data_IF_921215330925
#
_entry.id   IF_921215330925
#
_cell.length_a   1.000
_cell.length_b   1.000
_cell.length_c   1.000
_cell.angle_alpha   90.00
_cell.angle_beta   90.00
_cell.angle_gamma   90.00
#
_symmetry.space_group_name_H-M   'P 1'
#
loop_
_entity.id
_entity.type
_entity.pdbx_description
1 polymer ?
#
# COMPACT_ATOMS: atom_id res chain seq x y z
N UNK A 1 -1.62 13.70 -19.75
CA UNK A 1 -0.84 12.29 -19.49
C UNK A 1 -1.07 12.62 -18.16
N UNK A 2 -1.41 11.89 -16.79
CA UNK A 2 -1.57 11.81 -15.34
C UNK A 2 -0.40 12.59 -14.97
N UNK A 3 0.02 13.05 -14.33
CA UNK A 3 1.01 12.93 -13.56
C UNK A 3 1.85 11.86 -12.45
N UNK A 4 0.67 10.56 -12.46
CA UNK A 4 0.70 9.73 -11.48
C UNK A 4 0.78 8.31 -12.23
N UNK A 5 1.09 8.87 -13.69
CA UNK A 5 1.47 7.92 -14.75
C UNK A 5 2.92 7.45 -14.86
N UNK A 6 3.60 8.47 -14.34
CA UNK A 6 5.26 8.39 -14.59
C UNK A 6 5.66 6.95 -13.81
N UNK A 7 6.19 6.21 -14.69
CA UNK A 7 6.90 5.04 -14.51
C UNK A 7 8.21 5.07 -13.05
N UNK A 8 8.74 6.52 -12.90
CA UNK A 8 9.58 6.31 -11.92
C UNK A 8 8.97 6.19 -10.57
N UNK A 9 7.39 6.59 -10.36
CA UNK A 9 6.42 6.37 -8.95
C UNK A 9 6.13 5.08 -9.27
N UNK A 10 6.02 4.15 -9.55
CA UNK A 10 5.29 2.89 -9.80
C UNK A 10 6.31 1.87 -9.46
N UNK A 11 7.01 1.45 -7.68
CA UNK A 11 7.70 0.19 -7.99
C UNK A 11 7.43 -1.03 -8.05
N UNK A 12 8.27 -1.51 -8.79
CA UNK A 12 7.64 -3.35 -9.41
C UNK A 12 6.76 -3.12 -10.10
N UNK A 13 6.20 -2.16 -10.93
CA UNK A 13 4.68 -1.86 -11.32
C UNK A 13 3.84 -2.02 -10.59
N UNK A 14 3.69 -1.61 -9.19
CA UNK A 14 2.71 -2.25 -8.65
C UNK A 14 2.66 -1.35 -7.53
N UNK A 15 3.31 -0.73 -6.84
CA UNK A 15 3.08 0.12 -5.48
C UNK A 15 3.47 1.49 -6.08
N UNK A 16 2.06 2.36 -5.35
CA UNK A 16 2.74 3.80 -5.77
C UNK A 16 3.29 4.50 -5.02
N UNK A 17 4.17 5.64 -5.16
CA UNK A 17 5.27 6.58 -4.34
C UNK A 17 5.44 7.86 -5.28
N UNK A 18 5.02 8.42 -4.30
CA UNK A 18 5.24 9.78 -5.23
C UNK A 18 5.17 10.68 -3.49
N UNK A 19 6.22 11.29 -3.05
CA UNK A 19 6.03 12.16 -2.13
C UNK A 19 5.38 13.68 -2.27
N UNK A 20 5.85 14.12 -3.30
CA UNK A 20 5.20 15.32 -3.88
C UNK A 20 3.71 15.33 -4.18
N UNK A 21 2.98 14.36 -4.16
CA UNK A 21 1.74 14.25 -4.28
C UNK A 21 1.29 13.83 -3.17
N UNK A 22 0.17 14.57 -2.07
CA UNK A 22 -0.40 15.12 -1.29
C UNK A 22 -1.76 13.87 -0.48
N UNK A 23 -1.93 13.22 -2.19
CA UNK A 23 -3.07 12.11 -1.84
C UNK A 23 -3.00 11.34 -1.43
N UNK A 24 -3.83 10.59 -0.66
CA UNK A 24 -3.76 8.77 -0.10
C UNK A 24 -3.93 7.77 -0.89
N UNK A 25 -4.75 8.29 -2.09
CA UNK A 25 -5.24 7.35 -2.97
C UNK A 25 -4.98 7.88 -4.51
N UNK A 26 -4.85 7.22 -5.60
CA UNK A 26 -4.64 7.52 -6.76
C UNK A 26 -4.99 6.50 -7.27
N UNK A 27 -5.43 6.34 -8.78
CA UNK A 27 -5.79 5.48 -9.84
C UNK A 27 -5.06 4.64 -10.70
N UNK A 28 -5.09 3.23 -10.43
CA UNK A 28 -4.00 2.57 -10.92
C UNK A 28 -3.78 3.17 -12.47
N UNK A 29 -1.85 2.84 -13.02
CA UNK A 29 -1.48 3.06 -14.15
C UNK A 29 -2.01 1.85 -15.30
N UNK A 30 -2.72 0.61 -14.47
CA UNK A 30 -3.32 -0.35 -15.58
C UNK A 30 -4.46 -1.07 -14.70
N UNK A 31 -5.37 -1.18 -15.33
CA UNK A 31 -6.69 -1.80 -14.90
C UNK A 31 -7.68 -0.96 -14.53
N UNK A 32 -8.33 -1.68 -13.40
CA UNK A 32 -9.68 -0.75 -12.79
C UNK A 32 -9.09 -0.53 -11.05
N UNK A 33 -9.85 1.13 -10.42
CA UNK A 33 -9.51 1.02 -8.90
C UNK A 33 -8.13 1.53 -9.00
N UNK A 34 -8.73 2.10 -7.74
CA UNK A 34 -6.88 2.90 -7.04
C UNK A 34 -6.10 1.97 -6.45
N UNK A 35 -4.74 2.68 -5.98
CA UNK A 35 -4.18 2.11 -5.30
C UNK A 35 -3.86 3.31 -4.01
N UNK A 36 -2.97 2.94 -2.84
CA UNK A 36 -2.19 3.86 -1.76
C UNK A 36 -1.46 4.08 -2.27
N UNK A 37 -0.93 5.83 -2.28
CA UNK A 37 0.21 6.64 -2.02
C UNK A 37 1.14 6.13 -1.19
N UNK A 38 1.99 5.07 -0.73
CA UNK A 38 3.00 5.19 -0.31
C UNK A 38 3.73 6.07 -0.05
N UNK A 39 4.65 7.40 -0.68
CA UNK A 39 4.71 8.87 -0.73
C UNK A 39 4.10 9.49 0.48
N UNK A 40 2.63 9.25 0.72
CA UNK A 40 2.14 10.22 1.73
C UNK A 40 2.11 10.04 3.04
N UNK A 41 2.10 10.88 3.77
CA UNK A 41 1.63 10.32 5.28
C UNK A 41 0.69 9.74 5.51
N UNK A 42 -0.63 10.20 5.12
CA UNK A 42 -1.41 9.31 5.06
C UNK A 42 -1.61 8.36 4.62
N UNK A 43 -1.87 8.15 3.63
CA UNK A 43 -1.52 6.98 2.90
C UNK A 43 -0.95 5.54 3.55
N UNK A 44 0.61 6.00 4.17
CA UNK A 44 1.18 4.91 4.82
C UNK A 44 0.52 4.53 6.08
N UNK A 45 -0.60 5.82 6.77
CA UNK A 45 -1.14 5.47 8.09
C UNK A 45 -2.04 4.42 7.68
N UNK A 46 -2.94 4.87 6.64
CA UNK A 46 -4.33 3.77 6.28
C UNK A 46 -3.40 2.51 5.77
N UNK A 47 -2.56 2.18 5.08
CA UNK A 47 -2.06 1.27 5.23
C UNK A 47 -1.34 0.42 6.28
N UNK A 48 -1.07 0.89 6.88
CA UNK A 48 -0.65 0.11 8.22
C UNK A 48 -2.06 -0.38 9.44
N UNK A 49 -3.07 0.63 9.69
CA UNK A 49 -4.10 0.56 9.89
C UNK A 49 -4.87 -0.71 9.26
N UNK A 50 -5.17 -1.01 8.41
CA UNK A 50 -5.74 -2.35 7.38
C UNK A 50 -5.09 -3.16 7.06
N UNK A 51 -3.18 -3.21 7.29
CA UNK A 51 -2.39 -4.40 7.25
C UNK A 51 -2.11 -5.08 8.26
N UNK A 52 -1.76 -4.47 9.19
CA UNK A 52 -0.43 -4.34 10.62
C UNK A 52 -1.72 -5.77 11.68
N UNK A 53 -3.03 -5.45 11.94
CA UNK A 53 -4.05 -5.88 12.76
C UNK A 53 -3.96 -7.41 11.82
N UNK A 54 -4.15 -7.57 10.56
CA UNK A 54 -3.58 -9.12 9.65
C UNK A 54 -2.74 -9.59 9.75
N UNK A 55 -1.59 -9.00 9.80
CA UNK A 55 -0.56 -9.78 10.47
C UNK A 55 -0.09 -10.35 11.37
N UNK A 56 -0.95 -9.95 12.45
CA UNK A 56 -0.61 -9.81 13.94
C UNK A 56 -1.35 -11.64 13.83
N UNK A 57 -2.58 -11.06 13.51
CA UNK A 57 -3.64 -12.28 13.37
C UNK A 57 -3.01 -13.48 12.77
N UNK A 58 -2.27 -13.05 11.74
CA UNK A 58 -1.38 -14.79 10.73
C UNK A 58 -0.47 -15.45 11.98
N UNK A 59 0.57 -14.09 12.35
CA UNK A 59 1.48 -14.55 12.80
C UNK A 59 0.99 -15.46 14.26
N UNK A 60 0.21 -15.09 14.72
CA UNK A 60 -0.50 -15.44 16.22
C UNK A 60 -0.97 -16.52 15.73
N UNK A 61 -1.66 -16.84 14.83
CA UNK A 61 -2.07 -18.46 14.59
C UNK A 61 -1.48 -19.04 14.19
N UNK A 62 0.33 -18.96 13.16
CA UNK A 62 1.10 -19.69 13.41
C UNK A 62 2.06 -20.58 14.58
N UNK A 63 1.63 -19.03 15.69
CA UNK A 63 2.36 -19.45 17.14
C UNK A 63 1.52 -20.57 17.62
N UNK A 64 0.57 -20.29 17.76
CA UNK A 64 -0.26 -21.51 18.74
C UNK A 64 0.04 -22.89 17.43
N UNK A 65 -0.22 -22.66 16.47
CA UNK A 65 -0.01 -23.97 15.36
C UNK A 65 1.15 -24.78 15.50
N UNK A 66 2.37 -23.93 15.69
CA UNK A 66 3.63 -25.00 16.05
C UNK A 66 4.04 -24.87 17.60
N UNK A 67 3.37 -24.37 18.63
CA UNK A 67 3.69 -24.49 20.15
C UNK A 67 2.48 -25.22 20.37
N UNK A 68 1.29 -26.00 19.64
CA UNK A 68 0.86 -26.45 19.91
C UNK A 68 0.82 -28.26 19.42
#
# INVERSE_FOLDING_TARGET
>A
MNPDDDPKYWKLGVFYYNPDNSSEFVDKRRGIGGTINFGSKLGRRIFALLFVPIVIVILLFIIIAFFK
#
